data_IF_867244379750
#
_entry.id   IF_867244379750
#
_cell.length_a   1.000
_cell.length_b   1.000
_cell.length_c   1.000
_cell.angle_alpha   90.00
_cell.angle_beta   90.00
_cell.angle_gamma   90.00
#
_symmetry.space_group_name_H-M   'P 1'
#
loop_
_entity.id
_entity.type
_entity.pdbx_description
1 polymer ?
#
# COMPACT_ATOMS: atom_id res chain seq x y z
N UNK A 1 44.67 -12.62 22.08
CA UNK A 1 43.33 -12.44 22.70
C UNK A 1 42.42 -11.69 21.63
N UNK A 2 41.56 -11.67 21.04
CA UNK A 2 40.64 -11.00 20.32
C UNK A 2 39.69 -10.01 21.10
N UNK A 3 40.16 -9.30 21.69
CA UNK A 3 39.38 -7.85 22.82
C UNK A 3 37.73 -8.32 22.31
N UNK A 4 36.98 -9.05 23.41
CA UNK A 4 35.35 -8.53 23.41
C UNK A 4 34.96 -7.49 22.81
N UNK A 5 33.69 -8.02 21.83
CA UNK A 5 33.28 -6.86 20.75
C UNK A 5 32.63 -5.68 21.87
N UNK A 6 32.47 -4.90 21.78
CA UNK A 6 32.37 -3.33 22.53
C UNK A 6 30.69 -3.51 22.75
N UNK A 7 29.76 -3.03 23.73
CA UNK A 7 28.64 -2.80 23.53
C UNK A 7 27.92 -2.28 22.51
N UNK A 8 28.34 -1.33 21.80
CA UNK A 8 27.81 -0.54 20.77
C UNK A 8 28.32 -1.84 19.71
N UNK A 9 29.09 -2.38 19.52
CA UNK A 9 29.04 -3.42 18.00
C UNK A 9 27.71 -4.14 18.05
N UNK A 10 27.87 -5.16 19.64
CA UNK A 10 26.01 -5.87 19.61
C UNK A 10 25.26 -5.83 19.53
N UNK A 11 24.82 -4.45 20.07
CA UNK A 11 23.86 -3.16 19.32
C UNK A 11 23.68 -3.16 18.07
N UNK A 12 24.81 -2.99 17.73
CA UNK A 12 24.93 -2.83 15.93
C UNK A 12 24.56 -3.93 15.21
N UNK A 13 24.98 -5.04 15.53
CA UNK A 13 25.16 -6.14 15.08
C UNK A 13 23.75 -6.78 15.43
N UNK A 14 22.82 -6.39 16.53
CA UNK A 14 21.45 -7.33 16.82
C UNK A 14 20.73 -6.38 15.76
N UNK A 15 20.61 -4.99 15.54
CA UNK A 15 19.79 -4.30 14.77
C UNK A 15 19.83 -4.41 13.24
N UNK A 16 20.78 -5.18 12.44
CA UNK A 16 20.88 -5.21 11.21
C UNK A 16 20.41 -7.23 11.44
N UNK A 17 20.76 -7.69 12.15
CA UNK A 17 20.08 -9.04 12.08
C UNK A 17 18.55 -8.85 12.03
N UNK A 18 18.15 -8.20 13.27
CA UNK A 18 16.45 -7.43 13.02
C UNK A 18 15.96 -7.09 12.00
N UNK A 19 16.71 -6.25 11.51
CA UNK A 19 16.22 -6.00 9.97
C UNK A 19 16.51 -6.63 9.04
N UNK A 20 17.69 -7.37 9.05
CA UNK A 20 17.45 -8.76 8.04
C UNK A 20 15.93 -9.64 8.18
N UNK A 21 15.70 -9.94 9.55
CA UNK A 21 14.14 -10.63 10.01
C UNK A 21 13.15 -10.45 9.48
N UNK A 22 13.31 -8.86 9.42
CA UNK A 22 11.91 -8.27 9.03
C UNK A 22 11.97 -8.55 8.01
N UNK A 23 13.17 -7.87 6.71
CA UNK A 23 13.12 -8.05 5.67
C UNK A 23 13.19 -9.51 5.03
N UNK A 24 13.00 -10.65 5.56
CA UNK A 24 12.44 -12.02 5.63
C UNK A 24 11.20 -12.36 5.65
N UNK A 25 10.74 -11.66 6.79
CA UNK A 25 9.54 -11.93 6.97
C UNK A 25 8.12 -11.04 5.93
N UNK A 26 8.78 -9.81 5.07
CA UNK A 26 7.98 -9.36 4.28
C UNK A 26 8.33 -10.14 3.41
N UNK A 27 9.29 -10.87 2.71
CA UNK A 27 9.30 -12.01 1.50
C UNK A 27 8.58 -13.13 1.90
N UNK A 28 7.81 -13.52 3.31
CA UNK A 28 7.17 -14.44 3.70
C UNK A 28 5.62 -14.34 3.67
N UNK A 29 5.41 -12.88 3.73
CA UNK A 29 4.16 -12.59 3.73
C UNK A 29 3.91 -12.00 2.54
N UNK A 30 4.92 -11.76 1.27
CA UNK A 30 4.42 -11.67 -0.06
C UNK A 30 4.27 -13.16 -0.66
N UNK A 31 5.40 -13.84 0.03
CA UNK A 31 5.15 -15.84 -0.49
C UNK A 31 3.18 -15.76 -0.30
N UNK A 32 3.04 -15.62 1.08
CA UNK A 32 1.75 -15.97 0.93
C UNK A 32 0.67 -15.46 0.71
N UNK A 33 0.44 -13.85 0.16
CA UNK A 33 -0.41 -13.40 0.17
C UNK A 33 -0.51 -12.72 -1.59
N UNK A 34 0.77 -12.66 -1.89
CA UNK A 34 0.87 -12.56 -3.52
C UNK A 34 0.90 -13.55 -4.42
N UNK A 35 1.39 -14.63 -3.61
CA UNK A 35 2.22 -16.12 -4.23
C UNK A 35 0.72 -17.41 -3.82
N UNK A 36 0.38 -17.20 -3.15
CA UNK A 36 -0.64 -18.11 -2.48
C UNK A 36 0.23 -19.19 -1.78
N UNK A 37 0.79 -19.04 -1.73
CA UNK A 37 1.92 -20.24 -1.12
C UNK A 37 0.98 -20.78 0.05
N UNK A 38 1.50 -22.26 0.56
CA UNK A 38 0.72 -23.01 2.12
C UNK A 38 1.77 -22.29 3.32
N UNK A 39 1.22 -22.21 4.18
CA UNK A 39 1.99 -21.32 5.61
C UNK A 39 3.25 -22.08 5.98
N UNK A 40 3.35 -23.31 5.84
CA UNK A 40 4.49 -24.49 5.77
C UNK A 40 5.20 -24.25 4.84
N UNK A 41 5.26 -24.19 3.22
CA UNK A 41 5.84 -23.64 2.40
C UNK A 41 6.57 -22.10 2.88
N UNK A 42 5.92 -21.21 3.43
CA UNK A 42 6.04 -19.47 3.75
C UNK A 42 6.69 -19.83 4.75
N UNK A 43 7.00 -20.77 5.75
CA UNK A 43 7.53 -20.90 6.70
C UNK A 43 9.42 -21.17 6.22
N UNK A 44 8.81 -22.34 5.86
CA UNK A 44 10.47 -22.81 5.21
C UNK A 44 11.51 -21.57 4.59
N UNK A 45 10.16 -20.83 3.57
CA UNK A 45 11.15 -19.91 2.92
C UNK A 45 11.58 -18.55 3.66
N UNK A 46 10.88 -18.38 5.10
CA UNK A 46 11.66 -17.53 6.09
C UNK A 46 12.64 -17.96 6.21
N UNK A 47 12.88 -19.19 6.80
CA UNK A 47 14.36 -19.67 7.49
C UNK A 47 15.35 -19.84 6.67
N UNK A 48 15.17 -20.07 5.13
CA UNK A 48 15.99 -20.17 4.38
C UNK A 48 16.46 -18.88 3.74
N UNK A 49 15.86 -18.63 3.91
CA UNK A 49 16.08 -16.91 3.41
C UNK A 49 16.76 -16.45 4.02
N UNK A 50 16.36 -16.24 5.46
CA UNK A 50 17.03 -15.41 7.04
C UNK A 50 18.37 -16.05 7.30
N UNK A 51 18.45 -17.19 6.74
CA UNK A 51 19.91 -17.86 7.01
C UNK A 51 20.81 -17.52 5.79
N UNK A 52 20.51 -17.44 4.69
CA UNK A 52 21.26 -16.87 3.44
C UNK A 52 21.60 -15.15 3.58
N UNK A 53 20.85 -14.44 4.04
CA UNK A 53 20.89 -13.12 4.42
C UNK A 53 21.55 -12.75 5.69
N UNK A 54 21.60 -13.59 6.38
CA UNK A 54 22.82 -13.66 7.80
C UNK A 54 24.30 -13.77 7.62
N UNK A 55 24.41 -15.25 6.58
CA UNK A 55 25.78 -16.25 6.15
C UNK A 55 26.03 -14.95 5.15
N UNK A 56 25.02 -14.00 4.14
CA UNK A 56 25.82 -12.95 3.76
C UNK A 56 26.54 -11.98 4.40
N UNK A 57 25.90 -11.29 5.49
CA UNK A 57 26.13 -10.29 5.92
C UNK A 57 27.22 -10.55 6.90
N UNK A 58 27.68 -11.71 7.30
CA UNK A 58 28.87 -12.55 7.86
C UNK A 58 30.05 -12.72 6.95
N UNK A 59 29.89 -13.09 5.86
CA UNK A 59 30.32 -13.18 4.68
C UNK A 59 30.96 -11.54 4.31
N UNK A 60 30.18 -10.27 4.09
CA UNK A 60 30.51 -9.22 4.05
C UNK A 60 31.11 -8.20 4.83
N UNK A 61 31.40 -8.68 6.44
CA UNK A 61 31.76 -8.28 7.56
C UNK A 61 33.16 -7.52 7.25
N UNK A 62 34.31 -8.00 6.23
CA UNK A 62 35.12 -7.59 6.23
C UNK A 62 35.41 -6.38 5.13
N UNK A 63 34.52 -6.85 4.06
CA UNK A 63 34.15 -6.02 3.07
C UNK A 63 33.12 -4.38 3.58
N UNK A 64 32.32 -4.58 4.35
CA UNK A 64 31.62 -3.48 5.09
C UNK A 64 32.33 -2.61 6.05
N UNK A 65 33.59 -3.14 6.63
CA UNK A 65 34.39 -2.14 7.29
C UNK A 65 35.27 -1.39 6.86
N UNK A 66 35.89 -2.22 5.21
CA UNK A 66 36.36 -1.47 4.11
C UNK A 66 35.75 -0.35 3.63
N UNK A 67 34.57 -0.60 3.47
CA UNK A 67 33.37 0.58 2.55
C UNK A 67 32.93 1.88 3.12
N UNK A 68 32.89 1.12 4.73
CA UNK A 68 32.28 2.32 5.38
C UNK A 68 33.80 3.60 5.73
N UNK A 69 34.69 3.04 5.78
CA UNK A 69 36.17 3.66 5.95
C UNK A 69 36.10 4.92 4.31
N UNK A 70 36.03 4.60 3.02
CA UNK A 70 35.60 4.86 2.13
C UNK A 70 34.32 5.89 1.80
N UNK A 71 33.98 5.00 2.09
CA UNK A 71 32.25 6.30 2.36
C UNK A 71 32.19 7.53 3.29
N UNK A 72 33.02 7.17 4.73
CA UNK A 72 33.07 8.24 5.62
C UNK A 72 33.97 9.17 5.26
N UNK A 73 35.22 9.20 4.21
CA UNK A 73 36.20 9.73 3.62
C UNK A 73 35.49 10.43 2.48
N UNK A 74 34.16 10.06 1.84
CA UNK A 74 33.80 10.55 0.63
C UNK A 74 32.83 11.56 0.68
N UNK A 75 31.56 11.52 2.25
CA UNK A 75 31.60 12.35 2.90
C UNK A 75 32.43 13.51 3.50
N UNK A 76 33.00 13.24 4.09
CA UNK A 76 34.20 14.46 4.36
C UNK A 76 34.42 15.41 3.35
N UNK A 77 34.86 14.59 2.10
CA UNK A 77 35.47 15.76 0.97
C UNK A 77 34.13 16.60 0.47
N UNK A 78 32.59 16.28 1.03
CA UNK A 78 31.42 17.08 0.44
C UNK A 78 31.64 18.26 1.25
N UNK A 79 32.05 18.37 2.45
CA UNK A 79 31.92 19.62 3.33
C UNK A 79 32.80 20.63 2.76
N UNK A 80 34.14 20.28 2.05
CA UNK A 80 34.98 21.52 1.46
C UNK A 80 35.23 21.55 -0.04
N UNK A 81 34.06 22.14 -0.60
CA UNK A 81 34.09 22.88 -1.84
C UNK A 81 33.01 24.01 -1.67
N UNK A 82 33.13 25.03 -0.99
CA UNK A 82 32.75 26.12 -1.55
C UNK A 82 34.19 27.16 -2.25
N UNK A 83 34.29 27.53 -3.26
CA UNK A 83 34.71 28.57 -4.19
C UNK A 83 33.92 29.58 -5.12
N UNK A 84 34.02 30.33 -4.34
CA UNK A 84 33.18 32.05 -5.00
C UNK A 84 34.70 32.60 -5.43
N UNK A 85 34.42 32.85 -6.76
CA UNK A 85 35.39 33.69 -7.70
C UNK A 85 34.64 35.19 -7.40
N UNK A 86 36.56 35.23 -6.83
CA UNK A 86 36.69 36.83 -6.38
C UNK A 86 37.48 37.62 -7.79
N UNK A 87 37.24 38.84 -8.01
CA UNK A 87 37.94 39.79 -9.36
C UNK A 87 39.18 39.98 -8.43
N UNK A 88 40.67 39.58 -8.42
CA UNK A 88 41.54 39.99 -8.08
C UNK A 88 42.41 38.57 -7.52
N UNK A 89 43.14 38.67 -9.03
CA UNK A 89 44.19 37.16 -8.62
C UNK A 89 45.75 37.30 -7.83
N UNK A 90 45.61 36.74 -6.80
CA UNK A 90 46.91 36.41 -6.63
C UNK A 90 46.61 35.39 -5.14
N UNK A 91 47.02 33.91 -5.44
CA UNK A 91 47.23 32.80 -4.31
C UNK A 91 48.61 32.67 -3.21
N UNK A 92 47.91 33.42 -2.22
CA UNK A 92 48.63 32.70 -1.13
C UNK A 92 48.35 31.60 -0.21
N UNK A 93 48.94 30.60 -0.18
CA UNK A 93 48.66 29.46 0.88
C UNK A 93 49.27 29.71 2.06
N UNK A 94 49.10 29.24 3.50
CA UNK A 94 49.67 28.80 4.50
C UNK A 94 48.80 27.76 5.00
N UNK A 95 49.61 26.78 6.07
CA UNK A 95 48.58 25.58 6.63
C UNK A 95 48.35 26.08 8.14
N UNK A 96 47.56 25.32 8.07
CA UNK A 96 46.90 24.69 9.94
C UNK A 96 47.97 24.72 10.89
N UNK A 97 48.08 24.65 12.61
CA UNK A 97 46.26 24.42 13.14
C UNK A 97 46.07 25.47 14.48
N UNK A 98 44.83 25.26 14.70
CA UNK A 98 44.38 25.54 16.33
C UNK A 98 43.50 24.86 16.73
N UNK A 99 43.28 23.68 17.78
CA UNK A 99 42.33 23.02 18.57
C UNK A 99 42.22 24.86 19.82
N UNK A 100 40.23 24.88 20.15
CA UNK A 100 40.58 25.83 21.07
C UNK A 100 40.35 24.72 22.25
N UNK A 101 40.79 24.19 22.72
CA UNK A 101 40.38 23.59 24.44
C UNK A 101 39.39 25.23 25.44
N UNK A 102 39.02 25.00 26.22
CA UNK A 102 37.82 25.47 27.16
C UNK A 102 38.33 24.92 28.66
N UNK A 103 39.16 25.55 29.60
CA UNK A 103 39.47 24.75 30.99
C UNK A 103 38.86 25.87 31.86
N UNK A 104 38.38 25.12 32.71
CA UNK A 104 37.93 25.78 33.98
C UNK A 104 38.00 27.14 34.37
N UNK A 105 37.09 27.61 35.17
CA UNK A 105 36.89 28.54 36.18
C UNK A 105 36.93 28.00 37.38
N UNK A 106 37.92 27.88 38.51
CA UNK A 106 37.72 27.23 39.86
C UNK A 106 37.70 28.74 40.58
N UNK A 107 36.13 28.88 41.52
CA UNK A 107 36.70 29.46 42.76
C UNK A 107 36.32 28.72 43.79
N UNK A 108 37.34 28.34 44.63
CA UNK A 108 37.74 27.72 45.79
C UNK A 108 36.14 28.01 46.97
N UNK A 109 35.92 26.55 47.35
CA UNK A 109 35.17 26.47 48.42
C UNK A 109 35.63 27.26 49.69
N UNK A 110 34.81 27.69 50.53
CA UNK A 110 34.67 28.09 51.93
C UNK A 110 33.84 27.80 52.76
N UNK A 111 33.64 26.86 53.71
CA UNK A 111 32.80 26.05 54.74
C UNK A 111 31.60 27.18 54.98
N UNK A 112 30.31 26.16 55.29
CA UNK A 112 30.01 25.73 56.90
C UNK A 112 28.46 24.12 56.99
N UNK A 113 28.71 23.90 57.32
CA UNK A 113 27.54 22.69 57.42
C UNK A 113 26.18 23.25 58.45
N UNK A 114 25.30 22.68 57.51
CA UNK A 114 24.14 22.03 58.54
C UNK A 114 23.14 21.16 58.15
N UNK A 115 22.94 19.98 59.26
CA UNK A 115 22.14 18.91 58.95
C UNK A 115 20.84 19.81 59.20
N UNK A 116 19.64 18.77 58.25
CA UNK A 116 19.01 17.89 58.47
C UNK A 116 17.72 17.77 57.54
N UNK A 117 17.22 16.71 57.20
CA UNK A 117 15.31 16.66 56.95
C UNK A 117 15.27 15.71 55.81
N UNK A 118 15.53 14.40 55.68
CA UNK A 118 14.34 13.40 55.17
C UNK A 118 14.16 12.53 53.92
N UNK A 119 14.80 11.48 53.65
CA UNK A 119 14.62 10.50 52.68
C UNK A 119 13.12 10.51 52.67
N UNK A 120 12.72 11.03 51.12
CA UNK A 120 11.29 10.65 50.46
C UNK A 120 11.57 9.56 49.41
N UNK A 121 11.30 8.13 49.14
CA UNK A 121 11.14 6.92 48.45
C UNK A 121 10.95 8.08 46.67
N UNK A 122 12.25 7.61 46.03
CA UNK A 122 11.79 7.48 44.51
C UNK A 122 10.97 6.73 43.99
N UNK A 123 9.70 6.92 43.45
CA UNK A 123 9.05 5.65 42.97
C UNK A 123 9.67 4.98 41.65
N UNK A 124 9.93 3.62 41.63
CA UNK A 124 11.04 2.65 40.56
C UNK A 124 9.89 3.11 39.19
N UNK A 125 11.06 3.47 38.24
CA UNK A 125 10.52 3.53 36.99
C UNK A 125 9.95 2.61 36.37
N UNK A 126 8.22 2.74 35.69
CA UNK A 126 7.95 1.60 35.27
C UNK A 126 8.46 1.51 34.26
N UNK A 127 8.57 0.00 33.68
CA UNK A 127 9.52 -0.30 32.82
C UNK A 127 7.67 -0.71 31.96
N UNK A 128 7.25 -0.15 30.98
CA UNK A 128 5.64 -0.01 29.74
C UNK A 128 6.83 -1.12 28.66
N UNK A 129 6.56 -2.32 28.54
CA UNK A 129 6.40 -3.12 27.90
C UNK A 129 5.14 -4.24 27.11
N UNK A 130 4.65 -3.46 26.54
CA UNK A 130 3.37 -3.03 25.81
C UNK A 130 3.79 -2.76 24.45
N UNK A 131 3.47 -3.30 23.12
CA UNK A 131 3.79 -2.74 22.05
C UNK A 131 2.67 -2.04 22.09
N UNK A 132 2.81 -0.71 22.31
CA UNK A 132 1.17 0.55 22.25
C UNK A 132 1.05 0.50 21.06
N UNK A 133 -0.17 0.51 20.69
CA UNK A 133 -1.21 0.62 19.15
C UNK A 133 -1.47 2.22 19.37
N UNK A 134 -0.68 3.28 18.49
CA UNK A 134 -0.32 3.90 18.15
C UNK A 134 -1.68 4.80 18.31
N UNK A 135 -2.86 3.76 17.80
CA UNK A 135 -4.17 4.02 17.31
C UNK A 135 -4.68 4.06 18.60
N UNK A 136 -4.07 3.88 20.12
CA UNK A 136 -4.81 3.95 21.26
C UNK A 136 -4.21 5.07 22.18
N UNK A 137 -2.94 5.84 21.43
CA UNK A 137 -2.70 6.39 22.41
C UNK A 137 -3.08 8.04 22.42
N UNK A 138 -3.84 8.38 23.45
CA UNK A 138 -4.86 9.47 23.49
C UNK A 138 -4.17 10.96 23.92
N UNK A 139 -3.73 11.80 23.19
CA UNK A 139 -2.81 12.92 23.84
C UNK A 139 -4.18 13.85 24.52
N UNK A 140 -3.49 14.83 25.71
CA UNK A 140 -4.27 16.20 26.30
C UNK A 140 -4.85 17.22 25.16
N UNK A 141 -4.00 17.11 23.94
CA UNK A 141 -4.42 18.41 23.06
C UNK A 141 -5.30 17.14 22.20
N UNK A 142 -6.55 17.91 21.65
CA UNK A 142 -6.95 17.15 20.54
C UNK A 142 -6.82 17.17 19.15
N UNK A 143 -5.71 18.50 19.09
CA UNK A 143 -4.90 18.42 17.58
C UNK A 143 -3.91 17.44 17.43
N UNK A 144 -3.02 16.31 18.53
CA UNK A 144 -2.34 15.75 18.83
C UNK A 144 -2.85 14.34 18.32
N UNK A 145 -4.04 14.12 18.71
CA UNK A 145 -4.74 12.77 18.21
C UNK A 145 -5.20 13.21 16.63
N UNK A 146 -4.74 13.97 15.69
CA UNK A 146 -5.30 13.58 14.14
C UNK A 146 -4.17 12.87 13.91
N UNK A 147 -4.72 12.06 12.94
CA UNK A 147 -3.82 11.35 11.92
C UNK A 147 -2.89 11.99 10.76
N UNK A 148 -2.09 12.51 10.75
CA UNK A 148 -1.22 12.60 9.55
C UNK A 148 -1.09 11.63 8.75
N UNK A 149 -0.82 12.19 7.24
CA UNK A 149 -0.95 10.99 6.39
C UNK A 149 0.44 11.36 5.48
N UNK A 150 1.38 10.72 5.05
CA UNK A 150 2.46 10.92 4.26
C UNK A 150 2.24 11.17 2.50
N UNK A 151 1.31 10.95 2.18
CA UNK A 151 1.09 11.01 0.72
C UNK A 151 -0.88 10.78 0.32
N UNK A 152 -1.75 11.28 -0.22
CA UNK A 152 -2.81 11.07 -0.98
C UNK A 152 -2.74 9.32 -1.22
N UNK A 153 -2.48 8.71 -1.76
CA UNK A 153 -1.96 7.14 -1.51
C UNK A 153 -2.48 6.60 0.10
N UNK A 154 -1.89 7.04 1.02
CA UNK A 154 -1.36 6.59 1.91
C UNK A 154 -3.31 7.02 2.71
N UNK A 155 -3.44 8.23 2.72
CA UNK A 155 -4.75 8.83 3.14
C UNK A 155 -5.99 7.76 2.18
N UNK A 156 -5.53 7.54 1.10
CA UNK A 156 -7.00 6.16 0.82
C UNK A 156 -7.30 5.07 1.38
N UNK A 157 -6.01 4.53 1.24
CA UNK A 157 -5.53 3.18 1.97
C UNK A 157 -6.14 2.99 3.00
N UNK A 158 -5.80 4.16 3.86
CA UNK A 158 -5.98 4.17 5.40
C UNK A 158 -7.38 4.14 5.48
N UNK A 159 -8.32 4.60 4.43
CA UNK A 159 -9.68 5.17 4.58
C UNK A 159 -10.59 4.09 4.17
N UNK A 160 -11.52 3.44 4.64
CA UNK A 160 -12.53 2.66 4.42
C UNK A 160 -13.36 2.93 3.28
N UNK A 161 -13.82 2.01 3.04
CA UNK A 161 -15.17 2.25 1.78
C UNK A 161 -15.74 3.55 1.59
N UNK A 162 -16.35 3.81 2.51
CA UNK A 162 -16.79 5.08 3.11
C UNK A 162 -16.43 6.23 3.94
N UNK A 163 -15.21 7.30 3.66
CA UNK A 163 -14.22 7.59 4.37
C UNK A 163 -15.14 9.00 4.90
N UNK A 164 -16.39 9.36 4.36
CA UNK A 164 -17.26 10.51 4.90
C UNK A 164 -19.02 9.81 5.05
N UNK A 165 -19.12 10.77 6.37
CA UNK A 165 -20.80 10.25 6.67
C UNK A 165 -21.84 10.35 5.08
N UNK A 166 -21.43 11.58 4.68
CA UNK A 166 -21.99 12.32 3.65
C UNK A 166 -21.92 11.89 2.44
N UNK A 167 -21.15 10.67 1.83
CA UNK A 167 -21.24 9.91 1.25
C UNK A 167 -21.99 8.44 1.14
N UNK A 168 -22.08 8.02 2.27
CA UNK A 168 -22.70 7.04 2.91
C UNK A 168 -24.03 7.38 2.57
N UNK A 169 -24.66 9.01 3.53
CA UNK A 169 -26.15 9.25 2.87
C UNK A 169 -26.12 9.31 1.91
N UNK A 170 -25.33 10.07 0.83
CA UNK A 170 -25.61 9.70 -0.67
C UNK A 170 -26.29 8.70 -1.33
N UNK A 171 -25.42 7.50 -1.08
CA UNK A 171 -25.82 6.22 -1.49
C UNK A 171 -27.31 5.49 -0.83
N UNK A 172 -27.68 5.54 0.65
CA UNK A 172 -28.47 5.59 1.76
C UNK A 172 -29.62 5.96 1.80
N UNK A 173 -29.95 7.20 1.07
CA UNK A 173 -30.55 8.52 1.12
C UNK A 173 -32.29 7.92 1.07
N UNK A 174 -32.44 7.12 0.55
CA UNK A 174 -33.75 6.64 0.01
C UNK A 174 -34.49 5.11 1.23
N UNK A 175 -33.61 5.17 2.03
CA UNK A 175 -34.01 4.04 2.96
C UNK A 175 -34.82 4.56 4.14
N UNK A 176 -35.62 3.88 4.98
CA UNK A 176 -36.68 4.57 5.87
C UNK A 176 -36.00 4.17 7.20
N UNK A 177 -34.50 3.71 7.33
CA UNK A 177 -33.99 3.82 8.21
C UNK A 177 -33.51 5.54 8.97
N UNK A 178 -33.82 5.56 10.50
CA UNK A 178 -33.51 6.56 10.91
C UNK A 178 -31.89 7.30 10.72
N UNK A 179 -30.94 8.69 10.41
CA UNK A 179 -30.12 9.09 10.38
C UNK A 179 -29.69 8.61 11.91
N UNK A 180 -29.66 8.47 12.57
CA UNK A 180 -28.97 7.75 13.65
C UNK A 180 -28.78 6.64 13.38
N UNK A 181 -29.29 5.36 13.00
CA UNK A 181 -29.41 4.46 12.70
C UNK A 181 -27.99 4.10 11.74
N UNK A 182 -28.34 4.93 10.36
CA UNK A 182 -27.64 5.17 9.83
C UNK A 182 -26.07 5.91 10.00
N UNK A 183 -25.81 6.82 10.80
CA UNK A 183 -24.40 6.43 11.50
C UNK A 183 -23.40 5.96 12.35
N UNK A 184 -24.94 5.14 13.27
CA UNK A 184 -23.88 3.99 13.71
C UNK A 184 -23.36 2.80 12.89
N UNK A 185 -24.22 2.61 11.30
CA UNK A 185 -23.87 1.69 10.60
C UNK A 185 -22.68 2.52 9.96
N UNK A 186 -22.42 3.53 9.63
CA UNK A 186 -21.31 4.07 9.12
C UNK A 186 -19.88 4.13 9.92
N UNK A 187 -20.57 4.60 11.18
CA UNK A 187 -19.24 4.30 12.30
C UNK A 187 -18.90 2.90 12.85
N UNK A 188 -19.76 1.46 12.24
CA UNK A 188 -18.76 0.63 12.15
C UNK A 188 -18.22 0.14 11.27
N UNK A 189 -18.25 0.80 10.43
CA UNK A 189 -17.51 0.18 9.21
C UNK A 189 -16.19 0.95 9.25
N UNK A 190 -16.13 2.30 10.01
CA UNK A 190 -15.07 3.18 10.19
C UNK A 190 -13.75 2.33 10.53
N UNK A 191 -12.32 2.61 10.25
CA UNK A 191 -11.26 2.38 10.87
C UNK A 191 -10.92 2.45 12.48
N UNK A 192 -9.91 1.74 12.80
CA UNK A 192 -10.15 2.09 14.17
C UNK A 192 -9.75 3.82 14.85
N UNK A 193 -8.59 3.90 14.13
CA UNK A 193 -8.24 5.50 14.20
C UNK A 193 -9.48 7.11 13.54
N UNK A 194 -10.37 6.54 12.91
CA UNK A 194 -10.89 6.96 12.20
C UNK A 194 -12.19 6.84 13.67
N UNK A 195 -12.57 6.15 14.04
CA UNK A 195 -13.56 5.22 15.28
C UNK A 195 -12.94 6.37 16.42
N UNK A 196 -12.21 6.19 16.63
CA UNK A 196 -11.15 7.38 18.01
C UNK A 196 -11.19 8.89 17.41
N UNK A 197 -10.78 9.39 16.50
CA UNK A 197 -11.28 10.65 16.23
C UNK A 197 -12.31 10.78 16.42
N UNK A 198 -13.62 10.02 16.12
CA UNK A 198 -14.78 10.43 15.70
C UNK A 198 -15.31 10.71 17.49
N UNK A 199 -15.21 9.49 18.39
CA UNK A 199 -15.15 9.11 20.08
C UNK A 199 -14.65 10.24 20.55
N UNK A 200 -13.54 11.14 20.22
CA UNK A 200 -12.65 12.49 20.60
C UNK A 200 -13.57 13.79 20.21
N UNK A 201 -14.39 13.91 19.37
CA UNK A 201 -15.33 14.94 18.49
C UNK A 201 -14.24 15.28 17.84
N UNK A 202 -13.46 15.02 16.61
CA UNK A 202 -12.85 14.91 15.81
C UNK A 202 -13.29 14.53 14.54
N UNK A 203 -13.99 15.36 14.04
CA UNK A 203 -14.97 15.12 12.47
C UNK A 203 -14.34 15.46 11.04
N UNK A 204 -14.24 14.70 10.34
CA UNK A 204 -13.88 14.88 8.97
C UNK A 204 -14.84 15.11 7.70
N UNK A 205 -15.25 15.82 7.18
CA UNK A 205 -16.22 16.45 5.88
C UNK A 205 -15.52 16.93 4.75
N UNK A 206 -16.06 16.07 3.35
CA UNK A 206 -15.74 16.80 2.29
C UNK A 206 -15.92 17.91 2.18
N UNK A 207 -14.67 19.17 1.58
CA UNK A 207 -14.90 19.83 1.11
C UNK A 207 -15.13 20.37 -0.17
N UNK A 208 -16.36 20.36 -1.31
CA UNK A 208 -16.36 20.80 -2.91
C UNK A 208 -15.78 21.95 -2.72
N UNK A 209 -14.28 21.81 -3.40
CA UNK A 209 -14.02 22.97 -4.14
C UNK A 209 -13.75 22.96 -5.41
N UNK A 210 -14.45 23.95 -6.24
CA UNK A 210 -14.75 24.07 -7.67
C UNK A 210 -13.56 23.38 -8.37
N UNK A 211 -13.79 22.30 -9.57
CA UNK A 211 -13.07 22.16 -10.60
C UNK A 211 -12.08 23.19 -11.09
N UNK A 212 -11.06 23.53 -10.65
CA UNK A 212 -10.26 24.69 -11.81
C UNK A 212 -10.49 23.89 -13.03
N UNK A 213 -11.24 24.09 -14.15
CA UNK A 213 -11.29 24.06 -15.43
C UNK A 213 -9.69 24.79 -15.96
N UNK A 214 -8.33 24.04 -15.99
CA UNK A 214 -7.53 24.94 -16.24
C UNK A 214 -6.72 23.54 -17.29
N UNK A 215 -6.55 23.79 -18.43
CA UNK A 215 -4.94 23.44 -19.33
C UNK A 215 -4.06 23.34 -18.48
N UNK A 216 -3.16 22.35 -18.22
CA UNK A 216 -2.05 22.35 -17.33
C UNK A 216 -1.92 20.96 -17.08
N UNK A 217 -0.46 20.83 -16.00
CA UNK A 217 0.24 20.01 -15.91
C UNK A 217 0.02 19.96 -14.35
N UNK A 218 -1.25 18.96 -13.53
CA UNK A 218 -1.25 18.79 -12.42
C UNK A 218 -1.22 17.56 -11.54
N UNK A 219 -0.56 17.59 -10.36
CA UNK A 219 -0.73 16.94 -9.50
C UNK A 219 -1.72 16.96 -8.15
N UNK A 220 -2.32 15.62 -8.40
CA UNK A 220 -3.61 16.02 -7.24
C UNK A 220 -2.79 15.73 -5.56
N UNK A 221 -3.06 16.51 -4.77
CA UNK A 221 -2.60 16.20 -3.47
C UNK A 221 -4.10 16.72 -2.59
N UNK A 222 -3.46 16.18 -1.10
CA UNK A 222 -4.87 15.96 -0.60
C UNK A 222 -4.64 17.77 0.84
N UNK A 223 -5.47 18.37 0.53
CA UNK A 223 -5.41 19.00 1.41
C UNK A 223 -6.20 19.29 2.99
N UNK A 224 -6.07 19.96 3.95
CA UNK A 224 -7.42 20.11 4.98
C UNK A 224 -7.37 21.48 5.72
N UNK A 225 -8.53 21.59 5.93
CA UNK A 225 -8.56 22.67 7.04
C UNK A 225 -8.77 22.40 8.52
N UNK A 226 -8.48 22.29 9.56
CA UNK A 226 -8.97 22.34 11.02
C UNK A 226 -9.48 23.77 11.39
N UNK A 227 -10.63 23.34 11.72
CA UNK A 227 -11.66 24.20 12.21
C UNK A 227 -11.65 24.56 13.88
N UNK A 228 -11.83 24.28 14.72
CA UNK A 228 -11.99 24.59 16.16
C UNK A 228 -12.91 25.13 16.29
N UNK A 229 -14.30 24.41 16.47
CA UNK A 229 -15.16 24.80 17.02
C UNK A 229 -15.57 24.95 18.76
N UNK A 230 -16.87 26.35 18.85
CA UNK A 230 -16.83 26.60 20.21
C UNK A 230 -17.04 25.88 21.20
N UNK A 231 -17.32 24.26 20.94
CA UNK A 231 -18.07 23.31 21.46
C UNK A 231 -16.66 22.33 21.65
N UNK A 232 -15.54 23.13 21.70
CA UNK A 232 -14.84 22.44 21.89
C UNK A 232 -13.96 21.03 21.12
N UNK A 233 -15.04 20.55 20.21
CA UNK A 233 -14.53 19.94 18.88
C UNK A 233 -13.81 20.30 17.83
N UNK A 234 -13.23 19.38 16.57
CA UNK A 234 -12.68 20.10 15.51
C UNK A 234 -13.31 19.04 14.37
N UNK A 235 -13.48 20.55 13.51
CA UNK A 235 -13.74 19.99 12.52
C UNK A 235 -12.65 19.89 10.99
N UNK A 236 -12.40 18.74 10.46
CA UNK A 236 -11.33 18.74 10.02
C UNK A 236 -12.26 18.97 8.06
N UNK A 237 -11.77 19.81 7.53
CA UNK A 237 -12.41 20.10 6.04
C UNK A 237 -11.57 19.31 4.88
N UNK A 238 -11.58 18.16 4.26
CA UNK A 238 -10.57 17.72 3.61
C UNK A 238 -11.30 17.86 1.96
N UNK A 239 -10.66 18.16 1.16
CA UNK A 239 -10.69 18.15 -0.61
C UNK A 239 -9.24 17.72 -1.57
N UNK A 240 -9.04 17.81 -2.10
CA UNK A 240 -8.27 17.34 -2.71
C UNK A 240 -8.05 18.36 -4.18
N UNK A 241 -6.91 19.14 -4.34
CA UNK A 241 -6.80 20.34 -5.06
C UNK A 241 -5.60 19.67 -6.24
N UNK A 242 -5.86 20.27 -7.61
CA UNK A 242 -4.47 19.94 -8.48
C UNK A 242 -4.04 21.12 -8.20
N UNK A 243 -2.39 20.77 -8.22
CA UNK A 243 -1.57 21.63 -8.12
C UNK A 243 -0.16 21.16 -9.11
N UNK A 244 0.35 22.71 -8.92
CA UNK A 244 1.62 21.93 -10.28
C UNK A 244 2.48 21.84 -9.18
N UNK A 245 3.93 20.98 -10.11
CA UNK A 245 4.86 20.57 -9.18
C UNK A 245 5.99 21.15 -9.55
N UNK A 246 6.99 22.31 -9.11
CA UNK A 246 7.82 22.65 -9.60
C UNK A 246 9.62 21.72 -9.51
N UNK A 247 10.51 21.95 -10.35
CA UNK A 247 11.30 20.96 -10.34
C UNK A 247 12.11 20.53 -9.18
N UNK A 248 11.82 21.43 -8.44
CA UNK A 248 12.63 20.96 -7.19
C UNK A 248 11.38 20.72 -6.54
N UNK A 249 10.16 20.08 -6.91
CA UNK A 249 9.22 19.53 -6.03
C UNK A 249 8.42 20.08 -5.10
N UNK A 250 8.19 21.52 -5.10
CA UNK A 250 7.56 21.55 -4.58
C UNK A 250 5.74 22.36 -5.09
N UNK A 251 4.96 22.16 -4.39
CA UNK A 251 3.36 22.67 -4.99
C UNK A 251 2.91 23.55 -5.14
N UNK A 252 2.69 24.18 -6.18
CA UNK A 252 2.09 25.76 -6.52
C UNK A 252 0.46 25.28 -6.91
N UNK A 253 -0.59 26.03 -6.01
CA UNK A 253 -1.67 26.33 -6.42
C UNK A 253 -2.18 27.38 -7.71
N UNK A 254 -2.85 27.23 -8.26
CA UNK A 254 -3.63 27.97 -9.23
C UNK A 254 -3.18 29.23 -9.31
N UNK A 255 -3.56 30.11 -7.97
CA UNK A 255 -3.64 31.02 -7.64
C UNK A 255 -2.25 31.67 -7.25
N UNK A 256 -1.65 30.63 -7.10
CA UNK A 256 -0.01 31.27 -7.20
C UNK A 256 0.80 31.65 -8.04
N UNK A 257 0.40 30.22 -9.07
CA UNK A 257 0.46 30.52 -10.55
C UNK A 257 -0.08 32.02 -11.38
N UNK A 258 -1.04 32.44 -10.86
CA UNK A 258 -1.52 33.87 -11.57
C UNK A 258 -0.98 34.88 -10.46
N UNK A 259 -0.18 34.67 -9.40
CA UNK A 259 0.30 36.12 -9.07
C UNK A 259 2.20 35.82 -9.31
N UNK A 260 2.39 34.73 -9.78
CA UNK A 260 3.80 34.42 -10.41
C UNK A 260 3.96 35.44 -12.15
N UNK A 261 2.83 34.42 -12.76
CA UNK A 261 3.14 35.16 -14.10
C UNK A 261 2.93 37.04 -14.24
N UNK A 262 2.17 37.66 -13.06
CA UNK A 262 2.30 39.13 -13.12
C UNK A 262 3.35 39.44 -12.99
N UNK A 263 4.30 38.85 -12.32
CA UNK A 263 5.74 39.60 -12.20
C UNK A 263 6.43 39.66 -13.02
N UNK A 264 6.83 40.94 -13.57
CA UNK A 264 7.52 41.76 -14.41
C UNK A 264 8.84 41.37 -15.11
N UNK A 265 9.88 40.51 -14.18
CA UNK A 265 11.13 40.31 -14.17
C UNK A 265 11.25 38.65 -14.74
N UNK A 266 9.79 37.94 -15.08
CA UNK A 266 10.18 36.67 -14.69
C UNK A 266 9.59 36.42 -15.83
N UNK A 267 9.19 36.96 -16.55
CA UNK A 267 8.18 36.62 -18.00
C UNK A 267 9.55 36.40 -19.18
N UNK A 268 10.53 36.82 -19.52
CA UNK A 268 11.63 35.98 -20.22
C UNK A 268 12.50 34.68 -19.86
N UNK A 269 12.68 34.65 -18.46
CA UNK A 269 13.04 32.95 -18.04
C UNK A 269 12.04 32.14 -18.00
N UNK A 270 11.08 32.34 -17.70
CA UNK A 270 9.53 31.88 -17.77
C UNK A 270 9.23 30.95 -18.84
N UNK A 271 9.64 31.90 -20.18
CA UNK A 271 9.41 31.25 -21.47
C UNK A 271 9.92 29.76 -21.39
N UNK A 272 11.13 29.56 -21.31
CA UNK A 272 11.60 28.15 -21.18
C UNK A 272 11.34 27.08 -20.52
N UNK A 273 10.96 27.55 -19.70
CA UNK A 273 10.93 26.64 -18.71
C UNK A 273 9.38 26.03 -18.47
N UNK A 274 8.54 27.26 -19.01
CA UNK A 274 7.41 26.71 -19.07
C UNK A 274 7.19 25.93 -20.61
N UNK A 275 7.96 26.58 -21.54
CA UNK A 275 7.44 25.38 -22.95
C UNK A 275 8.49 23.93 -22.29
N UNK A 276 9.85 23.79 -20.73
CA UNK A 276 9.84 22.39 -20.76
C UNK A 276 8.69 21.86 -20.23
N UNK A 277 8.43 22.58 -19.15
CA UNK A 277 6.92 22.01 -17.94
C UNK A 277 5.53 21.64 -18.63
N UNK A 278 5.66 22.25 -20.02
CA UNK A 278 4.62 21.94 -21.13
C UNK A 278 5.05 20.56 -21.93
N UNK A 279 6.15 20.57 -22.43
CA UNK A 279 6.62 19.74 -22.64
C UNK A 279 6.72 18.16 -21.82
N UNK A 280 7.23 18.33 -20.40
CA UNK A 280 7.28 17.00 -20.02
C UNK A 280 5.57 16.90 -19.10
N UNK A 281 5.00 17.92 -19.39
CA UNK A 281 3.22 17.32 -19.22
C UNK A 281 3.06 16.32 -20.33
N UNK A 282 3.23 17.42 -22.02
CA UNK A 282 2.77 16.38 -22.55
C UNK A 282 3.11 14.34 -22.87
N UNK A 283 4.68 14.60 -23.01
CA UNK A 283 5.01 13.22 -22.10
C UNK A 283 4.33 12.30 -21.04
N UNK A 284 4.06 13.16 -20.21
CA UNK A 284 3.71 12.15 -19.02
C UNK A 284 2.13 12.34 -19.23
N UNK A 285 1.35 12.48 -19.91
CA UNK A 285 0.08 12.76 -20.35
C UNK A 285 0.17 10.90 -21.50
N UNK A 286 0.78 11.52 -22.28
CA UNK A 286 1.28 10.46 -23.67
C UNK A 286 1.22 8.78 -22.40
N UNK A 287 2.04 9.23 -21.96
CA UNK A 287 2.42 7.38 -21.05
C UNK A 287 1.09 7.43 -19.94
N UNK A 288 0.80 8.15 -19.63
CA UNK A 288 -0.62 8.02 -18.71
C UNK A 288 -1.60 7.11 -19.74
N UNK A 289 -1.58 7.85 -20.94
CA UNK A 289 -2.63 7.32 -21.87
C UNK A 289 -2.38 6.08 -22.13
N UNK A 290 -1.24 5.82 -22.83
CA UNK A 290 -0.33 4.62 -23.10
C UNK A 290 -0.40 3.53 -22.35
N UNK A 291 -0.25 3.62 -20.96
CA UNK A 291 -0.14 2.51 -19.71
C UNK A 291 -1.94 2.49 -19.35
N UNK A 292 -2.77 3.24 -19.88
CA UNK A 292 -4.15 3.37 -19.55
C UNK A 292 -4.78 2.73 -20.51
N UNK A 293 -4.06 2.73 -21.89
CA UNK A 293 -4.37 2.00 -23.27
C UNK A 293 -4.26 0.05 -23.06
N UNK A 294 -2.69 -0.08 -22.57
CA UNK A 294 -2.13 -1.05 -21.97
C UNK A 294 -3.12 -1.91 -21.16
N UNK A 295 -3.26 -1.15 -20.20
CA UNK A 295 -3.87 -1.95 -18.95
C UNK A 295 -5.32 -2.06 -19.64
N UNK A 296 -6.18 -1.47 -20.17
CA UNK A 296 -7.27 -1.67 -21.00
C UNK A 296 -7.23 -2.67 -21.82
N UNK A 297 -6.34 -3.02 -22.58
CA UNK A 297 -5.94 -3.94 -23.41
C UNK A 297 -5.69 -5.25 -22.80
N UNK A 298 -5.04 -5.48 -21.78
CA UNK A 298 -4.62 -6.26 -20.90
C UNK A 298 -5.90 -7.26 -20.05
N UNK A 299 -6.60 -5.93 -19.56
CA UNK A 299 -7.77 -6.59 -19.25
C UNK A 299 -8.97 -7.32 -20.05
N UNK A 300 -8.88 -6.26 -21.09
CA UNK A 300 -9.78 -6.84 -22.07
C UNK A 300 -9.72 -8.46 -22.75
N UNK A 301 -8.05 -8.85 -22.69
CA UNK A 301 -7.69 -9.95 -22.94
C UNK A 301 -7.76 -10.95 -22.00
N UNK A 302 -7.90 -10.38 -20.66
CA UNK A 302 -8.54 -11.39 -19.59
C UNK A 302 -9.33 -11.66 -19.65
N UNK A 303 -10.24 -10.91 -19.50
CA UNK A 303 -11.85 -11.09 -19.82
C UNK A 303 -12.17 -12.11 -20.94
N UNK A 304 -11.44 -11.58 -22.47
CA UNK A 304 -11.90 -12.31 -23.56
C UNK A 304 -11.38 -14.08 -23.03
N UNK A 305 -10.51 -14.35 -22.29
CA UNK A 305 -9.67 -15.65 -22.23
C UNK A 305 -10.56 -16.54 -21.02
N UNK A 306 -11.04 -15.62 -19.81
CA UNK A 306 -11.71 -15.87 -18.83
C UNK A 306 -13.59 -16.55 -19.52
N UNK A 307 -13.89 -15.73 -20.81
CA UNK A 307 -15.38 -16.38 -21.50
C UNK A 307 -14.93 -17.20 -22.75
N UNK A 308 -13.63 -17.05 -22.84
CA UNK A 308 -13.51 -18.60 -24.22
C UNK A 308 -13.13 -19.83 -22.97
N UNK A 309 -12.62 -19.79 -22.04
CA UNK A 309 -12.29 -20.63 -21.03
C UNK A 309 -13.89 -21.23 -20.37
N UNK A 310 -14.65 -20.28 -19.88
CA UNK A 310 -16.03 -20.69 -19.47
C UNK A 310 -16.99 -21.56 -20.53
N UNK A 311 -16.47 -20.95 -21.83
CA UNK A 311 -17.29 -21.35 -22.73
C UNK A 311 -17.02 -22.81 -23.26
N UNK A 312 -15.78 -22.99 -23.05
CA UNK A 312 -14.95 -24.03 -23.68
C UNK A 312 -15.24 -25.29 -22.04
N UNK A 313 -15.78 -24.73 -21.36
CA UNK A 313 -15.71 -26.06 -20.31
C UNK A 313 -17.31 -25.97 -19.67
N UNK A 314 -18.29 -24.98 -20.07
CA UNK A 314 -19.52 -24.78 -19.39
C UNK A 314 -20.60 -25.30 -20.69
N UNK A 315 -20.56 -24.70 -21.90
CA UNK A 315 -21.22 -24.68 -22.85
C UNK A 315 -21.82 -25.50 -23.13
N UNK A 316 -21.37 -27.39 -23.02
CA UNK A 316 -22.28 -28.47 -23.09
C UNK A 316 -23.45 -28.27 -21.57
N UNK A 317 -23.34 -28.03 -21.01
CA UNK A 317 -23.85 -27.91 -19.62
C UNK A 317 -25.03 -26.55 -19.30
N UNK A 318 -24.92 -25.79 -19.96
CA UNK A 318 -25.68 -24.27 -20.33
C UNK A 318 -26.71 -23.98 -21.34
N UNK A 319 -27.91 -23.52 -20.74
CA UNK A 319 -28.16 -22.57 -22.13
C UNK A 319 -27.49 -21.18 -22.03
N UNK A 320 -27.94 -20.94 -23.50
CA UNK A 320 -27.23 -19.67 -24.22
C UNK A 320 -27.12 -18.42 -23.05
N UNK A 321 -28.53 -18.16 -22.22
CA UNK A 321 -29.19 -17.14 -21.77
C UNK A 321 -28.14 -17.47 -20.15
N UNK A 322 -27.76 -18.34 -19.57
CA UNK A 322 -27.20 -18.96 -18.24
C UNK A 322 -25.90 -18.88 -18.32
N UNK A 323 -25.45 -19.39 -19.62
CA UNK A 323 -23.69 -19.05 -20.17
C UNK A 323 -23.49 -17.61 -20.07
N UNK A 324 -24.33 -16.44 -20.85
CA UNK A 324 -24.08 -15.11 -20.61
C UNK A 324 -23.93 -14.54 -19.32
N UNK A 325 -24.92 -15.27 -18.24
CA UNK A 325 -24.69 -14.49 -17.20
C UNK A 325 -23.56 -14.99 -16.19
N UNK A 326 -23.16 -16.32 -16.53
CA UNK A 326 -21.88 -16.78 -15.85
C UNK A 326 -20.25 -15.93 -16.85
N UNK A 327 -20.86 -14.98 -17.96
CA UNK A 327 -19.55 -14.68 -18.02
C UNK A 327 -19.51 -13.41 -17.81
N UNK A 328 -21.12 -12.56 -17.49
CA UNK A 328 -20.76 -11.21 -16.95
C UNK A 328 -20.56 -11.47 -15.24
N UNK A 329 -20.91 -12.53 -14.47
CA UNK A 329 -20.47 -13.00 -13.61
C UNK A 329 -18.64 -13.03 -13.17
N UNK A 330 -18.18 -13.57 -14.50
CA UNK A 330 -16.67 -13.67 -14.55
C UNK A 330 -15.97 -12.21 -14.47
N UNK A 331 -16.85 -11.47 -15.81
CA UNK A 331 -16.01 -9.90 -16.01
C UNK A 331 -16.28 -8.96 -14.92
N UNK A 332 -17.40 -9.30 -13.97
CA UNK A 332 -17.18 -8.67 -12.81
C UNK A 332 -16.75 -8.96 -11.65
N UNK A 333 -15.55 -10.09 -11.79
CA UNK A 333 -15.13 -10.70 -11.16
C UNK A 333 -14.04 -10.02 -10.89
N UNK A 334 -13.34 -9.63 -12.41
CA UNK A 334 -12.12 -9.16 -12.42
C UNK A 334 -11.94 -7.80 -11.99
N UNK A 335 -12.74 -7.32 -11.56
CA UNK A 335 -13.23 -6.03 -11.35
C UNK A 335 -13.35 -5.48 -9.27
N UNK A 336 -14.10 -6.52 -8.58
CA UNK A 336 -14.59 -6.19 -7.65
C UNK A 336 -14.62 -7.79 -7.35
N UNK A 337 -13.93 -7.96 -5.91
CA UNK A 337 -13.55 -9.35 -5.04
C UNK A 337 -14.76 -10.02 -5.02
N UNK A 338 -15.81 -9.28 -4.36
CA UNK A 338 -17.49 -9.73 -4.23
C UNK A 338 -18.55 -8.55 -4.89
N UNK A 339 -18.99 -9.12 -5.99
CA UNK A 339 -19.85 -8.20 -6.72
C UNK A 339 -21.05 -9.32 -6.26
N UNK A 340 -22.24 -8.54 -6.72
CA UNK A 340 -23.41 -9.40 -6.33
C UNK A 340 -23.58 -10.25 -7.76
N UNK A 341 -22.99 -11.24 -7.39
CA UNK A 341 -23.08 -12.57 -8.38
C UNK A 341 -24.71 -13.13 -8.65
N UNK A 342 -24.92 -13.01 -9.85
CA UNK A 342 -26.08 -13.06 -10.16
C UNK A 342 -26.37 -15.29 -9.99
N UNK A 343 -26.80 -15.93 -9.85
CA UNK A 343 -27.46 -17.26 -10.09
C UNK A 343 -27.42 -18.10 -11.40
N UNK A 344 -26.36 -19.14 -11.15
CA UNK A 344 -26.91 -19.67 -12.54
C UNK A 344 -27.32 -20.82 -12.76
N UNK A 345 -28.10 -21.51 -13.79
CA UNK A 345 -29.22 -22.64 -13.61
C UNK A 345 -28.13 -23.72 -15.00
N UNK A 346 -27.70 -24.90 -14.28
CA UNK A 346 -27.55 -25.91 -15.05
C UNK A 346 -28.91 -27.14 -16.04
N UNK A 347 -28.70 -26.75 -17.38
CA UNK A 347 -29.30 -27.53 -18.06
C UNK A 347 -29.31 -28.70 -17.57
N UNK A 348 -28.02 -30.03 -17.04
CA UNK A 348 -28.23 -31.27 -16.64
C UNK A 348 -27.39 -31.13 -15.52
N UNK A 349 -27.31 -32.53 -14.80
CA UNK A 349 -26.74 -32.78 -13.57
C UNK A 349 -25.82 -33.48 -14.17
N UNK A 350 -25.07 -33.10 -15.27
CA UNK A 350 -24.12 -34.26 -15.49
C UNK A 350 -22.56 -33.92 -15.08
N UNK A 351 -22.40 -32.21 -14.25
CA UNK A 351 -21.73 -32.06 -12.95
C UNK A 351 -22.04 -32.33 -12.10
N UNK A 352 -21.03 -32.99 -11.66
CA UNK A 352 -20.90 -32.84 -10.17
C UNK A 352 -20.44 -31.75 -9.56
N UNK A 353 -20.53 -31.75 -7.94
CA UNK A 353 -20.25 -30.73 -7.57
C UNK A 353 -18.39 -30.21 -7.04
N UNK A 354 -17.75 -31.35 -7.63
CA UNK A 354 -16.81 -31.53 -7.65
C UNK A 354 -16.11 -30.69 -9.06
N UNK A 355 -16.85 -30.59 -10.35
CA UNK A 355 -16.44 -29.98 -11.62
C UNK A 355 -16.72 -28.79 -10.98
N UNK A 356 -17.74 -28.21 -10.65
CA UNK A 356 -18.24 -26.81 -10.22
C UNK A 356 -16.72 -25.84 -9.25
N UNK A 357 -16.59 -26.58 -8.46
CA UNK A 357 -15.61 -26.11 -7.31
C UNK A 357 -14.29 -26.13 -8.23
N UNK A 358 -13.99 -26.74 -9.48
CA UNK A 358 -12.62 -27.17 -9.99
C UNK A 358 -12.78 -25.81 -10.89
N UNK A 359 -13.90 -25.78 -11.79
CA UNK A 359 -14.18 -24.21 -12.55
C UNK A 359 -14.09 -22.93 -11.73
N UNK A 360 -14.83 -23.02 -10.33
CA UNK A 360 -14.43 -21.83 -9.40
C UNK A 360 -12.75 -21.06 -9.22
N UNK A 361 -12.31 -22.67 -8.97
CA UNK A 361 -10.94 -22.55 -8.62
C UNK A 361 -10.44 -22.17 -9.56
N UNK A 362 -10.08 -22.76 -10.97
CA UNK A 362 -9.58 -22.34 -12.09
C UNK A 362 -9.78 -20.44 -12.32
N UNK A 363 -10.91 -20.08 -12.54
CA UNK A 363 -11.35 -18.91 -12.57
C UNK A 363 -10.41 -18.08 -11.91
N UNK A 364 -10.85 -18.38 -10.04
CA UNK A 364 -10.40 -17.82 -9.00
C UNK A 364 -8.73 -18.00 -8.66
N UNK A 365 -7.93 -18.77 -9.37
CA UNK A 365 -6.36 -18.51 -9.51
C UNK A 365 -5.96 -18.09 -10.75
N UNK A 366 -6.62 -17.88 -11.45
CA UNK A 366 -6.16 -17.44 -12.78
C UNK A 366 -6.12 -15.97 -12.10
N UNK A 367 -7.03 -15.58 -11.91
CA UNK A 367 -7.33 -14.03 -11.15
C UNK A 367 -6.83 -13.50 -9.75
N UNK A 368 -5.66 -14.55 -9.63
CA UNK A 368 -5.13 -14.30 -7.90
C UNK A 368 -6.00 -14.37 -6.73
N UNK A 369 -7.05 -14.88 -6.34
CA UNK A 369 -7.86 -14.64 -5.50
C UNK A 369 -7.62 -15.62 -4.53
N UNK A 370 -7.70 -15.34 -2.81
CA UNK A 370 -7.94 -16.26 -1.86
C UNK A 370 -9.17 -17.48 -2.23
N UNK A 371 -9.07 -18.23 -1.50
CA UNK A 371 -9.89 -19.88 -0.93
C UNK A 371 -11.34 -18.96 -1.11
N UNK A 372 -11.21 -18.81 0.68
CA UNK A 372 -12.63 -17.98 1.12
C UNK A 372 -13.30 -17.13 -0.15
N UNK A 373 -12.69 -16.00 -0.69
CA UNK A 373 -13.49 -15.60 -1.89
C UNK A 373 -13.93 -16.48 -3.01
N UNK A 374 -13.45 -17.30 -3.52
CA UNK A 374 -13.77 -18.69 -4.62
C UNK A 374 -14.56 -19.33 -4.16
N UNK A 375 -15.01 -19.75 -2.81
CA UNK A 375 -15.98 -20.50 -2.72
C UNK A 375 -17.22 -19.91 -2.39
N UNK A 376 -16.99 -18.89 -1.78
CA UNK A 376 -18.23 -17.73 -1.85
C UNK A 376 -18.64 -17.59 -3.43
N UNK A 377 -17.83 -17.41 -4.11
CA UNK A 377 -18.30 -17.13 -5.52
C UNK A 377 -18.80 -18.43 -6.23
N UNK A 378 -18.43 -19.73 -6.20
CA UNK A 378 -19.15 -21.06 -6.10
C UNK A 378 -20.83 -21.25 -5.66
N UNK A 379 -20.64 -20.84 -4.21
CA UNK A 379 -21.96 -20.72 -3.76
C UNK A 379 -22.82 -19.72 -4.35
N UNK A 380 -22.47 -18.67 -4.63
CA UNK A 380 -23.26 -17.79 -4.80
C UNK A 380 -24.15 -18.12 -6.70
N UNK A 381 -23.11 -18.35 -7.35
CA UNK A 381 -23.60 -18.67 -8.78
C UNK A 381 -24.01 -19.72 -8.68
N UNK A 382 -23.47 -20.78 -7.89
CA UNK A 382 -23.83 -21.82 -8.48
C UNK A 382 -24.94 -22.45 -7.16
N UNK A 383 -25.64 -21.80 -6.55
CA UNK A 383 -26.54 -21.86 -5.73
C UNK A 383 -27.37 -23.19 -5.45
N UNK A 384 -28.32 -23.91 -6.20
CA UNK A 384 -28.87 -24.92 -6.10
C UNK A 384 -28.07 -25.90 -5.69
N UNK A 385 -26.90 -26.40 -6.30
CA UNK A 385 -26.43 -27.20 -6.48
C UNK A 385 -25.38 -27.43 -4.62
N UNK A 386 -25.16 -25.94 -4.13
CA UNK A 386 -24.46 -25.46 -2.86
C UNK A 386 -25.22 -24.95 -1.85
N UNK A 387 -26.78 -24.93 -1.84
CA UNK A 387 -27.24 -24.66 -0.68
C UNK A 387 -27.36 -25.17 0.46
N UNK A 388 -27.30 -26.37 0.70
CA UNK A 388 -26.96 -27.20 1.42
C UNK A 388 -25.44 -26.94 2.05
N UNK A 389 -24.56 -26.75 1.41
CA UNK A 389 -23.34 -26.99 1.82
C UNK A 389 -22.27 -25.27 2.35
N UNK A 390 -22.45 -25.26 3.50
CA UNK A 390 -21.46 -24.09 4.56
C UNK A 390 -20.22 -24.03 3.48
N UNK A 391 -19.72 -22.81 3.41
CA UNK A 391 -18.73 -22.27 2.31
C UNK A 391 -17.03 -22.53 2.49
N UNK A 392 -17.17 -22.91 4.14
CA UNK A 392 -16.11 -23.11 4.61
C UNK A 392 -15.79 -24.97 3.95
N UNK A 393 -16.78 -25.35 4.24
CA UNK A 393 -16.70 -26.95 3.24
C UNK A 393 -16.21 -27.05 1.49
N UNK A 394 -16.84 -25.66 0.75
CA UNK A 394 -16.73 -25.76 -0.29
C UNK A 394 -15.06 -25.36 -0.26
N UNK A 395 -14.49 -23.86 0.17
CA UNK A 395 -12.87 -23.87 0.77
C UNK A 395 -12.38 -24.86 0.81
N UNK A 396 -11.99 -25.38 1.75
CA UNK A 396 -11.29 -26.32 2.08
C UNK A 396 -11.19 -27.87 0.95
N UNK A 397 -12.45 -27.94 0.25
CA UNK A 397 -12.92 -28.68 -0.87
C UNK A 397 -12.59 -28.49 -2.26
N UNK A 398 -12.08 -26.97 -2.71
CA UNK A 398 -12.20 -26.35 -3.71
C UNK A 398 -11.17 -27.35 -4.94
N UNK A 399 -10.03 -28.13 -4.38
CA UNK A 399 -9.34 -29.17 -5.21
C UNK A 399 -9.91 -30.52 -5.05
N UNK A 400 -11.02 -30.84 -4.17
CA UNK A 400 -10.93 -32.42 -3.96
C UNK A 400 -11.51 -32.82 -5.41
N UNK A 401 -11.29 -33.73 -5.63
CA UNK A 401 -11.41 -35.18 -6.07
C UNK A 401 -11.97 -35.95 -6.18
N UNK A 402 -12.95 -36.47 -6.48
CA UNK A 402 -13.88 -37.77 -6.13
C UNK A 402 -13.36 -38.83 -6.78
N UNK A 403 -13.32 -38.68 -8.71
CA UNK A 403 -13.31 -39.57 -9.28
C UNK A 403 -11.93 -39.27 -10.20
N UNK A 404 -12.10 -39.90 -11.41
CA UNK A 404 -11.26 -39.65 -12.56
C UNK A 404 -11.94 -38.94 -13.98
N UNK A 405 -13.19 -39.15 -13.52
CA UNK A 405 -14.42 -38.47 -14.69
C UNK A 405 -14.80 -37.04 -14.33
N UNK A 406 -14.27 -36.49 -13.44
CA UNK A 406 -14.25 -34.73 -13.52
C UNK A 406 -14.46 -34.44 -15.03
N UNK A 407 -15.41 -33.44 -15.29
CA UNK A 407 -15.32 -33.31 -16.89
C UNK A 407 -14.64 -32.01 -16.79
N UNK A 408 -14.43 -30.57 -15.87
CA UNK A 408 -13.15 -30.19 -15.70
C UNK A 408 -12.25 -30.57 -14.91
N UNK A 409 -11.18 -30.42 -15.41
CA UNK A 409 -9.99 -30.66 -14.71
C UNK A 409 -9.30 -29.57 -14.03
N UNK A 410 -8.91 -30.12 -12.69
CA UNK A 410 -7.72 -28.64 -11.88
C UNK A 410 -6.37 -28.19 -12.78
N UNK A 411 -7.07 -27.11 -12.80
CA UNK A 411 -5.47 -26.54 -13.64
C UNK A 411 -4.89 -25.17 -12.00
N UNK A 412 -3.45 -25.58 -11.97
CA UNK A 412 -2.45 -24.92 -11.86
C UNK A 412 -2.38 -23.02 -11.88
N UNK A 413 -1.87 -22.31 -11.28
CA UNK A 413 -1.62 -21.01 -11.80
C UNK A 413 -1.10 -21.28 -13.30
N UNK A 414 0.14 -21.54 -12.67
CA UNK A 414 1.17 -21.44 -14.07
C UNK A 414 0.47 -22.58 -15.35
N UNK A 415 -0.01 -23.16 -15.43
CA UNK A 415 -1.35 -23.95 -16.20
C UNK A 415 -2.28 -23.14 -17.12
N UNK A 416 -2.99 -21.89 -15.98
CA UNK A 416 -3.85 -21.00 -16.66
C UNK A 416 -2.98 -20.16 -17.64
N UNK A 417 -2.06 -19.56 -16.88
CA UNK A 417 -0.97 -18.27 -17.58
C UNK A 417 -0.48 -18.86 -18.98
N UNK A 418 -0.05 -20.60 -18.97
CA UNK A 418 0.25 -20.86 -20.33
C UNK A 418 -0.83 -21.16 -21.26
N UNK A 419 -2.25 -21.45 -20.42
CA UNK A 419 -3.45 -21.26 -21.33
C UNK A 419 -3.87 -19.84 -21.69
N UNK A 420 -3.80 -19.18 -20.95
CA UNK A 420 -3.80 -17.11 -21.50
C UNK A 420 -2.99 -17.02 -22.51
N UNK A 421 -1.44 -17.23 -22.54
CA UNK A 421 -0.63 -16.91 -23.59
C UNK A 421 -0.66 -17.24 -24.75
N UNK A 422 -1.33 -18.55 -24.75
CA UNK A 422 -1.91 -19.31 -25.93
C UNK A 422 -3.18 -18.67 -26.38
N UNK A 423 -4.04 -18.83 -25.52
CA UNK A 423 -5.06 -18.01 -25.99
C UNK A 423 -4.84 -16.45 -26.99
N UNK A 424 -3.83 -15.46 -26.30
CA UNK A 424 -3.60 -14.55 -26.76
C UNK A 424 -2.88 -14.66 -28.14
N UNK A 425 -2.20 -15.52 -27.99
CA UNK A 425 -1.56 -16.07 -29.66
C UNK A 425 -2.35 -16.20 -30.50
N UNK A 426 -3.02 -17.20 -30.22
CA UNK A 426 -4.09 -17.60 -31.36
C UNK A 426 -5.79 -17.94 -31.30
N UNK A 427 -5.94 -16.99 -29.94
CA UNK A 427 -7.16 -16.63 -30.13
C UNK A 427 -8.40 -17.92 -29.55
N UNK A 428 -8.18 -18.79 -28.98
CA UNK A 428 -8.42 -20.29 -28.73
C UNK A 428 -8.32 -21.02 -27.74
N UNK A 429 -8.80 -21.76 -26.83
CA UNK A 429 -8.27 -22.68 -25.66
C UNK A 429 -7.94 -23.51 -25.94
N UNK A 430 -7.11 -24.17 -25.99
CA UNK A 430 -6.00 -25.39 -26.31
C UNK A 430 -5.45 -25.93 -24.83
N UNK A 431 -6.35 -27.07 -24.57
CA UNK A 431 -5.93 -28.05 -23.39
C UNK A 431 -4.92 -28.77 -23.30
N UNK A 432 -4.52 -29.39 -24.81
CA UNK A 432 -3.47 -30.30 -24.90
C UNK A 432 -2.12 -29.37 -24.76
N UNK A 433 -2.10 -28.41 -24.53
CA UNK A 433 -0.68 -27.80 -24.39
C UNK A 433 -0.32 -28.12 -23.04
N UNK A 434 -1.18 -28.28 -21.94
CA UNK A 434 -0.90 -28.73 -20.85
C UNK A 434 -0.35 -30.37 -20.73
N UNK A 435 -0.30 -31.11 -21.54
CA UNK A 435 0.17 -32.17 -21.06
C UNK A 435 1.60 -32.22 -22.32
N UNK A 436 2.30 -31.32 -23.00
CA UNK A 436 3.41 -31.65 -23.67
C UNK A 436 4.47 -30.99 -22.20
N UNK A 437 4.92 -32.09 -22.03
CA UNK A 437 6.42 -32.35 -20.78
C UNK A 437 7.63 -31.33 -21.73
#
# INVERSE_FOLDING_TARGET
MKNAPSRDTIILWSAVIAGIGLLALLVRHAAIYKFGTDAFTGNVLFVVIFILLVGLYLGFQSVIEGFSRAISKFFRRKETVVIAETTSGEQIAIPSPMESQIMEFSTQEDSVIDDSVMIAENPEPLTIIEDVDIDDVVFANLEDNIREYGSLEERREARGKYPYFDYYLGEFYYDEASLEDLYNEWYELQPKHIKKELDLGIRRVPRIVPEVDGEGCFVRIARENRIKKDDGKILIEEWEENVYITADGDPLSGPQIEELIKTPKIQAEYSELQDKLLSQHHQCNAAHEELKEEDMKYSLAQIGFLCAYITTMMQPYLDAEELQKLHHNAKIWTVHEMPPFTPVNLRSNHLTKEDLKHLGYNVGKFLRLQGGIIARFVKKVFEKPFESTAVKTIEQKLRESKSTKERIPIHTADQMDKLFAHFQRYGNINLSILNKK
#
